data_IF_008631851527
#
_entry.id   IF_008631851527
#
_cell.length_a   1.000
_cell.length_b   1.000
_cell.length_c   1.000
_cell.angle_alpha   90.00
_cell.angle_beta   90.00
_cell.angle_gamma   90.00
#
_symmetry.space_group_name_H-M   'P 1'
#
loop_
_entity.id
_entity.type
_entity.pdbx_description
1 polymer ?
#
# COMPACT_ATOMS: atom_id res chain seq x y z
N UNK A 1 6.40 7.44 -5.79
CA UNK A 1 4.97 6.82 -5.76
C UNK A 1 5.15 6.41 -6.39
N UNK A 2 4.99 5.66 -7.67
CA UNK A 2 4.72 4.67 -8.82
C UNK A 2 5.70 3.41 -8.65
N UNK A 3 6.81 3.95 -8.20
CA UNK A 3 8.17 2.81 -8.16
C UNK A 3 7.63 2.22 -6.60
N UNK A 4 7.26 2.73 -5.90
CA UNK A 4 6.98 2.27 -4.45
C UNK A 4 5.85 1.14 -4.53
N UNK A 5 4.49 1.68 -5.26
CA UNK A 5 3.32 0.65 -5.58
C UNK A 5 3.89 -0.41 -6.70
N UNK A 6 4.42 0.15 -7.11
CA UNK A 6 5.13 -1.59 -8.25
C UNK A 6 5.98 -2.34 -7.14
N UNK A 7 6.87 -1.72 -6.48
CA UNK A 7 7.72 -2.68 -5.33
C UNK A 7 6.36 -3.80 -4.51
N UNK A 8 5.51 -2.77 -3.98
CA UNK A 8 4.99 -3.49 -3.61
C UNK A 8 3.72 -4.47 -3.67
N UNK A 9 3.55 -4.17 -4.67
CA UNK A 9 2.89 -5.71 -6.21
C UNK A 9 3.65 -6.64 -6.31
N UNK A 10 4.99 -6.54 -6.10
CA UNK A 10 5.71 -7.03 -6.71
C UNK A 10 6.42 -7.79 -5.46
N UNK A 11 6.37 -7.55 -3.79
CA UNK A 11 6.40 -8.19 -2.29
C UNK A 11 4.93 -9.06 -2.25
N UNK A 12 3.81 -8.75 -2.46
CA UNK A 12 2.44 -9.24 -2.83
C UNK A 12 2.38 -10.49 -3.67
N UNK A 13 3.02 -10.31 -4.44
CA UNK A 13 2.79 -11.59 -5.80
C UNK A 13 4.07 -12.19 -4.98
N UNK A 14 5.11 -12.25 -4.72
CA UNK A 14 5.90 -13.32 -3.85
C UNK A 14 5.38 -13.67 -2.68
N UNK A 15 5.06 -12.77 -1.66
CA UNK A 15 4.08 -13.65 -0.56
C UNK A 15 3.48 -14.51 -0.85
N UNK A 16 2.76 -14.45 -1.97
CA UNK A 16 1.29 -15.07 -2.86
C UNK A 16 2.13 -16.48 -3.13
N UNK A 17 3.19 -16.29 -4.15
CA UNK A 17 3.88 -17.40 -4.59
C UNK A 17 4.39 -18.03 -3.83
N UNK A 18 5.03 -18.00 -2.61
CA UNK A 18 5.68 -18.42 -1.72
C UNK A 18 5.07 -18.87 -0.56
N UNK A 19 3.80 -18.57 -0.15
CA UNK A 19 2.61 -19.04 0.91
C UNK A 19 1.33 -19.90 0.40
N UNK A 20 0.93 -19.23 -0.49
CA UNK A 20 -0.22 -19.34 -0.85
C UNK A 20 -1.30 -18.14 -0.61
N UNK A 21 -2.57 -18.49 -0.75
CA UNK A 21 -3.83 -17.46 -0.36
C UNK A 21 -3.50 -17.09 1.24
N UNK A 22 -3.15 -18.08 1.96
CA UNK A 22 -3.32 -17.84 3.33
C UNK A 22 -2.05 -18.18 3.83
N UNK A 23 -1.31 -16.60 3.93
CA UNK A 23 0.22 -16.10 4.47
C UNK A 23 0.78 -16.96 6.12
N UNK A 24 -0.20 -16.41 6.53
CA UNK A 24 0.49 -16.87 8.37
C UNK A 24 -1.17 -17.26 8.89
N UNK A 25 -1.64 -18.34 9.45
CA UNK A 25 -2.85 -19.05 9.64
C UNK A 25 -2.94 -18.32 11.12
N UNK A 26 -1.74 -17.88 11.92
CA UNK A 26 -1.65 -17.43 13.15
C UNK A 26 -2.46 -16.00 13.19
N UNK A 27 -2.34 -15.43 12.18
CA UNK A 27 -3.44 -14.17 12.24
C UNK A 27 -4.70 -14.13 11.85
N UNK A 28 -5.70 -13.04 12.20
CA UNK A 28 -7.14 -12.98 11.60
C UNK A 28 -7.19 -13.32 10.22
N UNK A 29 -8.03 -13.89 9.46
CA UNK A 29 -8.07 -14.72 8.13
C UNK A 29 -8.13 -13.28 7.56
N UNK A 30 -8.57 -12.04 8.00
CA UNK A 30 -8.91 -10.93 7.39
C UNK A 30 -7.68 -10.19 6.72
N UNK A 31 -6.33 -10.16 7.70
CA UNK A 31 -5.60 -10.03 7.67
C UNK A 31 -4.83 -10.82 6.51
N UNK A 32 -4.72 -12.00 6.43
CA UNK A 32 -4.85 -12.56 4.98
C UNK A 32 -5.21 -12.36 3.52
N UNK A 33 -6.62 -11.92 4.00
CA UNK A 33 -7.45 -11.37 2.43
C UNK A 33 -7.03 -10.06 2.26
N UNK A 34 -6.89 -9.09 2.96
CA UNK A 34 -6.37 -7.67 2.64
C UNK A 34 -4.79 -7.89 2.80
N UNK A 35 -3.94 -8.33 2.55
CA UNK A 35 -2.66 -8.35 2.42
C UNK A 35 -2.52 -9.01 0.89
N UNK A 36 -3.13 -10.13 0.53
CA UNK A 36 -3.66 -10.47 -0.92
C UNK A 36 -4.05 -9.59 -1.65
N UNK A 37 -5.34 -8.72 -1.24
CA UNK A 37 -5.87 -8.08 -1.99
C UNK A 37 -5.24 -6.66 -2.23
N UNK A 38 -3.76 -6.47 -1.65
CA UNK A 38 -2.56 -5.22 -1.70
C UNK A 38 -1.94 -5.85 -3.55
N UNK A 39 -1.82 -6.86 -3.47
CA UNK A 39 -1.54 -7.21 -5.12
C UNK A 39 -2.22 -6.85 -6.33
N UNK A 40 -3.47 -6.36 -6.33
CA UNK A 40 -4.05 -5.99 -7.29
C UNK A 40 -4.38 -4.42 -6.71
N UNK A 41 -4.39 -4.14 -5.92
CA UNK A 41 -4.81 -2.28 -5.34
C UNK A 41 -3.74 -1.47 -5.44
N UNK A 42 -2.36 -2.12 -5.65
CA UNK A 42 -1.38 -1.38 -5.87
C UNK A 42 -0.76 -1.52 -7.06
N UNK A 43 -1.25 -2.73 -8.05
CA UNK A 43 -1.09 -2.62 -9.67
C UNK A 43 -2.11 -2.12 -10.10
N UNK A 44 -3.22 -1.79 -9.72
CA UNK A 44 -4.37 -0.92 -9.98
C UNK A 44 -4.01 0.72 -9.52
N UNK A 45 -3.73 0.91 -8.77
CA UNK A 45 -2.87 2.27 -8.59
C UNK A 45 -1.65 2.25 -9.53
N UNK A 46 -0.62 1.70 -9.64
CA UNK A 46 0.14 2.00 -10.84
C UNK A 46 -0.47 2.22 -11.82
N UNK A 47 -1.70 1.75 -12.49
CA UNK A 47 -2.62 2.09 -13.68
C UNK A 47 -3.15 3.61 -13.59
N UNK A 48 -3.33 3.70 -12.69
CA UNK A 48 -3.95 4.88 -12.36
C UNK A 48 -3.32 5.97 -12.44
N UNK A 49 -2.33 5.77 -11.52
CA UNK A 49 -1.47 6.79 -11.72
C UNK A 49 -0.83 7.52 -13.46
N UNK A 50 -0.87 6.06 -14.11
CA UNK A 50 -0.31 6.36 -15.47
C UNK A 50 -1.30 6.89 -16.05
N UNK A 51 -2.70 6.52 -15.93
CA UNK A 51 -3.67 6.85 -16.88
C UNK A 51 -5.11 7.54 -16.27
N UNK A 52 -5.15 7.74 -15.11
CA UNK A 52 -6.10 8.68 -14.75
C UNK A 52 -5.60 9.58 -13.34
N UNK A 53 -4.18 10.30 -13.11
CA UNK A 53 -3.69 10.55 -11.91
C UNK A 53 -4.41 10.88 -11.05
N UNK A 54 -5.64 11.74 -11.07
CA UNK A 54 -6.39 12.64 -9.96
C UNK A 54 -6.66 11.28 -8.80
N UNK A 55 -7.42 10.02 -9.78
CA UNK A 55 -7.88 8.94 -9.28
C UNK A 55 -7.13 8.11 -9.02
N UNK A 56 -5.49 8.35 -9.06
CA UNK A 56 -4.78 7.17 -8.51
C UNK A 56 -3.78 8.10 -7.58
N UNK A 57 -3.48 9.31 -7.58
CA UNK A 57 -3.64 9.92 -5.93
C UNK A 57 -4.60 9.78 -5.09
N UNK A 58 -6.08 9.30 -5.28
CA UNK A 58 -6.84 9.46 -4.47
C UNK A 58 -7.04 7.96 -3.74
N UNK A 59 -6.63 6.56 -4.60
CA UNK A 59 -6.78 5.22 -4.24
C UNK A 59 -5.32 4.85 -3.51
N UNK A 60 -4.32 5.95 -4.11
CA UNK A 60 -3.06 5.83 -3.64
C UNK A 60 -2.82 5.93 -2.02
N UNK A 61 -3.24 7.54 -1.76
CA UNK A 61 -3.72 8.01 -0.18
C UNK A 61 -4.61 6.80 0.17
N UNK A 62 -5.93 6.25 -0.09
CA UNK A 62 -6.55 5.46 0.88
C UNK A 62 -5.66 4.31 1.25
N UNK A 63 -5.57 3.64 -0.03
CA UNK A 63 -5.17 2.47 0.09
C UNK A 63 -3.36 2.00 1.38
N UNK A 64 -2.58 3.60 1.10
CA UNK A 64 -1.73 3.49 2.23
C UNK A 64 -1.72 3.69 3.59
N UNK A 65 -2.88 4.76 3.40
CA UNK A 65 -3.22 4.33 4.88
C UNK A 65 -3.93 3.29 5.54
N UNK A 66 -4.43 2.86 4.63
CA UNK A 66 -5.44 1.20 5.65
C UNK A 66 -4.40 0.27 5.96
N UNK A 67 -3.31 0.21 5.03
CA UNK A 67 -1.88 -0.65 5.04
C UNK A 67 -1.44 -0.39 6.31
N UNK A 68 -0.98 1.42 6.52
CA UNK A 68 -0.38 1.25 7.61
C UNK A 68 -1.31 1.25 9.09
N UNK A 69 -2.49 1.54 8.90
CA UNK A 69 -3.37 1.26 10.15
C UNK A 69 -3.60 -0.39 9.87
N UNK A 70 -3.25 -1.65 9.49
CA UNK A 70 -3.22 -2.93 9.91
C UNK A 70 -2.39 -3.46 10.00
N UNK A 71 -0.96 -3.33 9.78
CA UNK A 71 0.29 -3.28 10.23
C UNK A 71 0.89 -2.44 11.41
N UNK A 72 0.31 -1.97 11.42
CA UNK A 72 0.61 -0.42 13.10
C UNK A 72 -0.27 -0.85 14.10
N UNK A 73 -1.57 -1.35 14.24
CA UNK A 73 -2.25 -1.68 14.83
C UNK A 73 -2.06 -0.85 16.67
N UNK A 74 -2.01 0.26 16.62
CA UNK A 74 -2.24 1.17 17.63
C UNK A 74 -1.08 1.58 18.33
N UNK A 75 -0.12 0.86 18.64
CA UNK A 75 1.34 0.18 18.76
C UNK A 75 2.29 -0.76 18.74
N UNK A 76 1.78 -1.34 18.07
CA UNK A 76 2.58 -3.05 17.42
C UNK A 76 2.69 -3.06 16.09
N UNK A 77 3.87 -2.88 15.38
CA UNK A 77 4.54 -2.91 14.38
C UNK A 77 4.48 -4.50 14.03
N UNK A 78 3.32 -5.11 13.37
CA UNK A 78 2.73 -6.33 12.91
C UNK A 78 2.85 -6.27 11.46
N UNK A 79 3.58 -6.84 10.91
CA UNK A 79 3.30 -7.63 9.37
C UNK A 79 3.27 -8.91 9.39
N UNK A 80 1.92 -9.34 9.43
CA UNK A 80 1.65 -10.54 9.25
C UNK A 80 1.75 -11.20 10.11
N UNK A 81 1.90 -10.82 11.54
CA UNK A 81 2.04 -12.08 13.04
C UNK A 81 3.75 -11.44 13.13
N UNK A 82 4.79 -10.82 12.62
CA UNK A 82 5.79 -10.83 12.64
C UNK A 82 6.08 -9.45 13.50
N UNK A 83 6.52 -9.38 14.39
CA UNK A 83 6.81 -7.98 15.66
C UNK A 83 8.52 -7.66 14.92
N UNK A 84 8.56 -6.07 14.97
CA UNK A 84 10.11 -5.59 14.87
C UNK A 84 10.62 -5.71 13.33
N UNK A 85 9.34 -6.01 12.17
CA UNK A 85 9.87 -5.85 10.78
C UNK A 85 10.30 -4.47 10.43
N UNK A 86 11.64 -4.13 10.31
CA UNK A 86 11.69 -3.16 9.54
C UNK A 86 10.93 -2.80 8.28
N UNK A 87 10.58 -4.09 7.77
CA UNK A 87 9.21 -3.11 6.35
C UNK A 87 8.16 -2.30 6.85
N UNK A 88 7.92 -2.35 7.83
CA UNK A 88 6.70 -1.78 8.58
C UNK A 88 7.37 -0.09 8.89
N UNK A 89 8.99 0.36 9.47
CA UNK A 89 9.48 1.64 9.03
C UNK A 89 9.22 1.78 7.71
N UNK A 90 9.98 1.11 6.65
CA UNK A 90 9.89 1.65 5.43
C UNK A 90 8.36 2.04 5.00
N UNK A 91 7.74 1.17 5.27
CA UNK A 91 5.83 1.45 4.83
C UNK A 91 5.28 2.80 5.76
N UNK A 92 5.34 2.93 6.49
CA UNK A 92 5.50 4.26 7.20
C UNK A 92 5.89 5.71 6.53
N UNK A 93 7.51 5.70 6.18
CA UNK A 93 7.95 6.49 5.51
C UNK A 93 7.74 6.28 3.97
N UNK A 94 6.91 5.25 3.59
CA UNK A 94 6.22 5.34 1.92
C UNK A 94 5.05 6.14 2.29
N UNK A 95 4.62 6.19 3.49
CA UNK A 95 3.15 6.31 3.42
C UNK A 95 3.12 8.04 3.47
N UNK A 96 4.20 8.60 4.56
CA UNK A 96 4.24 9.65 4.34
C UNK A 96 4.53 10.87 3.26
N UNK A 97 5.93 10.29 2.67
CA UNK A 97 6.12 10.26 1.11
C UNK A 97 4.76 10.46 0.05
N UNK A 98 4.25 9.54 0.30
CA UNK A 98 2.91 9.15 -0.81
C UNK A 98 1.86 10.52 -0.13
N UNK A 99 1.73 10.78 0.79
CA UNK A 99 0.49 11.59 1.05
C UNK A 99 0.99 13.46 1.10
N UNK A 100 2.28 13.43 1.19
CA UNK A 100 2.99 14.82 0.88
C UNK A 100 3.30 15.18 -0.72
N UNK A 101 3.74 13.96 -1.11
CA UNK A 101 3.92 13.95 -2.85
C UNK A 101 2.59 14.41 -3.45
N UNK A 102 1.16 13.66 -3.02
CA UNK A 102 -0.06 13.59 -3.28
C UNK A 102 -0.61 15.27 -2.88
N UNK A 103 -0.59 15.31 -2.20
CA UNK A 103 -0.97 17.19 -1.54
C UNK A 103 -0.25 18.00 -2.49
N UNK A 104 1.51 17.70 -2.97
CA UNK A 104 2.50 18.70 -3.60
C UNK A 104 1.59 18.75 -5.71
N UNK A 105 1.35 17.81 -5.82
CA UNK A 105 0.91 17.24 -7.34
C UNK A 105 -0.39 17.72 -7.89
N UNK A 106 -1.51 17.98 -6.42
CA UNK A 106 -2.53 18.45 -6.39
C UNK A 106 -2.72 19.91 -6.62
N UNK A 107 -1.34 20.10 -5.84
CA UNK A 107 -1.63 21.87 -6.37
C UNK A 107 -0.78 22.12 -7.39
N UNK A 108 -0.01 21.39 -7.71
CA UNK A 108 1.27 22.13 -9.05
C UNK A 108 -0.10 21.67 -10.32
N UNK A 109 -0.85 20.66 -10.07
CA UNK A 109 -1.46 20.21 -11.68
C UNK A 109 -3.46 20.23 -10.82
N UNK A 110 -3.96 21.52 -10.64
CA UNK A 110 -5.32 21.66 -9.95
C UNK A 110 -6.20 21.16 -10.61
N UNK A 111 -7.89 20.81 -10.02
CA UNK A 111 -8.41 20.17 -10.71
C UNK A 111 -9.07 20.47 -12.42
N UNK A 112 -8.68 21.71 -12.61
CA UNK A 112 -9.01 21.99 -13.97
C UNK A 112 -8.65 22.00 -15.25
N UNK A 113 -7.64 21.03 -15.40
CA UNK A 113 -6.91 20.63 -16.84
C UNK A 113 -7.79 19.59 -17.38
N UNK A 114 -8.80 19.94 -17.83
CA UNK A 114 -9.68 19.13 -19.17
C UNK A 114 -8.82 17.95 -20.08
#
# INVERSE_FOLDING_TARGET
MLLGFAIGTTTHIFDLMNHGWILNPEVPKWKNIFWVSLTFFDFLIVVLLLTKLKLGLLFANIIIIADVLVNTNFFKFDRLGYDDDYKIYLQVIFAIYVLISSLIVLKLKPWNTV
#
